data_IF_933300472996
#
_entry.id   IF_933300472996
#
_cell.length_a   1.000
_cell.length_b   1.000
_cell.length_c   1.000
_cell.angle_alpha   90.00
_cell.angle_beta   90.00
_cell.angle_gamma   90.00
#
_symmetry.space_group_name_H-M   'P 1'
#
loop_
_entity.id
_entity.type
_entity.pdbx_description
1 polymer ?
#
# COMPACT_ATOMS: atom_id res chain seq x y z
N UNK A 1 27.79 9.69 19.08
CA UNK A 1 26.33 9.14 19.01
C UNK A 1 26.25 7.46 18.74
N UNK A 2 25.64 6.70 19.76
CA UNK A 2 24.89 5.29 19.08
C UNK A 2 24.45 5.61 17.70
N UNK A 3 24.41 4.80 16.41
CA UNK A 3 24.06 4.47 15.59
C UNK A 3 22.25 4.37 15.25
N UNK A 4 21.01 4.90 15.35
CA UNK A 4 20.22 4.04 15.10
C UNK A 4 19.71 2.98 14.73
N UNK A 5 19.06 2.52 15.35
CA UNK A 5 18.32 0.67 15.27
C UNK A 5 17.37 1.13 14.00
N UNK A 6 17.33 0.42 12.73
CA UNK A 6 16.38 0.79 11.86
C UNK A 6 15.93 -0.76 11.50
N UNK A 7 14.54 -1.46 11.53
CA UNK A 7 14.04 -2.05 11.76
C UNK A 7 12.75 -1.97 10.63
N UNK A 8 12.72 -3.48 9.55
CA UNK A 8 11.55 -3.49 8.69
C UNK A 8 11.29 -5.12 9.56
N UNK A 9 9.80 -4.57 10.27
CA UNK A 9 9.57 -5.73 11.04
C UNK A 9 8.50 -6.60 10.11
N UNK A 10 7.88 -6.63 9.06
CA UNK A 10 7.48 -7.26 8.12
C UNK A 10 7.50 -7.07 6.43
N UNK A 11 8.35 -7.25 6.08
CA UNK A 11 9.35 -7.30 4.44
C UNK A 11 8.72 -8.36 3.91
N UNK A 12 8.44 -7.74 2.98
CA UNK A 12 7.86 -8.69 1.82
C UNK A 12 8.83 -9.73 1.47
N UNK A 13 8.46 -10.94 1.50
CA UNK A 13 9.21 -12.25 0.48
C UNK A 13 10.39 -11.79 -0.08
N UNK A 14 10.76 -12.63 0.19
CA UNK A 14 12.59 -11.82 -1.28
C UNK A 14 12.55 -10.66 -0.85
N UNK A 15 12.31 -9.68 0.23
CA UNK A 15 13.23 -8.59 -0.01
C UNK A 15 14.90 -8.47 -0.01
N UNK A 16 15.30 -9.19 -0.08
CA UNK A 16 17.00 -9.17 -0.13
C UNK A 16 17.04 -8.79 -1.86
N UNK A 17 16.32 -9.57 -2.52
CA UNK A 17 16.43 -9.37 -4.34
C UNK A 17 16.48 -7.91 -4.43
N UNK A 18 15.28 -7.13 -3.98
CA UNK A 18 14.67 -6.11 -3.88
C UNK A 18 15.89 -5.05 -3.18
N UNK A 19 16.52 -5.46 -2.30
CA UNK A 19 17.23 -4.33 -2.06
C UNK A 19 18.80 -4.28 -2.20
N UNK A 20 18.84 -3.38 -3.96
CA UNK A 20 20.01 -2.94 -3.89
C UNK A 20 20.95 -2.39 -3.27
N UNK A 21 22.34 -2.47 -3.96
CA UNK A 21 23.62 -1.79 -3.14
C UNK A 21 23.68 -0.32 -2.49
N UNK A 22 23.19 0.37 -3.68
CA UNK A 22 22.76 1.69 -3.40
C UNK A 22 21.98 2.05 -1.83
N UNK A 23 20.67 1.40 -2.08
CA UNK A 23 19.54 1.09 -0.99
C UNK A 23 20.37 0.70 0.49
N UNK A 24 21.33 -0.33 0.47
CA UNK A 24 22.05 -1.12 1.27
C UNK A 24 22.93 0.40 2.03
N UNK A 25 23.69 0.57 0.90
CA UNK A 25 24.51 1.40 1.54
C UNK A 25 23.92 2.62 2.23
N UNK A 26 22.86 3.45 1.80
CA UNK A 26 21.87 4.61 2.27
C UNK A 26 21.56 4.26 4.02
N UNK A 27 20.91 3.16 3.83
CA UNK A 27 20.10 2.36 4.99
C UNK A 27 21.37 2.36 6.07
N UNK A 28 22.70 1.85 5.79
CA UNK A 28 23.91 1.47 6.89
C UNK A 28 24.81 2.80 7.02
N UNK A 29 24.17 3.57 5.95
CA UNK A 29 24.66 5.43 6.30
C UNK A 29 23.97 5.90 7.23
N UNK A 30 22.67 5.57 7.30
CA UNK A 30 21.60 5.96 8.37
C UNK A 30 22.09 5.70 9.85
N UNK A 31 21.55 4.48 9.84
CA UNK A 31 21.89 3.62 11.50
C UNK A 31 22.18 2.26 10.85
N UNK A 32 22.06 1.20 12.00
CA UNK A 32 21.78 0.02 11.94
C UNK A 32 20.48 -0.67 11.66
N UNK A 33 20.69 -1.47 10.20
CA UNK A 33 19.57 -1.85 9.37
C UNK A 33 19.01 -3.17 9.39
N UNK A 34 17.94 -4.04 10.14
CA UNK A 34 17.71 -4.93 10.13
C UNK A 34 16.40 -5.26 9.37
N UNK A 35 15.86 -6.61 8.87
CA UNK A 35 14.78 -7.07 8.49
C UNK A 35 14.16 -8.28 8.77
N UNK A 36 12.59 -8.75 8.93
CA UNK A 36 12.35 -9.48 8.96
C UNK A 36 11.37 -9.64 7.85
N UNK A 37 11.75 -11.11 6.68
CA UNK A 37 10.56 -11.57 5.73
C UNK A 37 9.08 -11.82 6.67
N UNK A 38 7.91 -11.47 5.54
CA UNK A 38 6.69 -12.16 6.63
C UNK A 38 5.97 -11.83 7.57
N UNK A 39 5.13 -11.68 7.57
CA UNK A 39 3.87 -11.00 9.19
C UNK A 39 4.77 -11.93 10.05
N UNK A 40 4.54 -11.10 11.04
CA UNK A 40 4.72 -11.52 12.67
C UNK A 40 3.05 -12.06 13.02
N UNK A 41 3.16 -13.49 13.79
CA UNK A 41 2.46 -14.17 13.97
C UNK A 41 0.96 -13.63 15.55
N UNK A 42 1.81 -12.79 16.06
CA UNK A 42 1.23 -12.31 16.63
C UNK A 42 1.44 -10.85 16.92
N UNK A 43 1.15 -9.65 18.39
CA UNK A 43 2.02 -8.62 18.77
C UNK A 43 3.04 -8.63 19.49
N UNK A 44 3.46 -10.10 20.04
CA UNK A 44 4.63 -9.99 20.78
C UNK A 44 5.54 -10.29 19.97
N UNK A 45 5.07 -11.48 19.01
CA UNK A 45 6.65 -11.62 17.82
C UNK A 45 6.75 -10.19 17.43
N UNK A 46 6.11 -9.21 16.33
CA UNK A 46 6.34 -8.07 16.09
C UNK A 46 7.16 -7.08 17.00
N UNK A 47 6.61 -7.41 18.59
CA UNK A 47 7.26 -6.53 19.64
C UNK A 47 8.83 -6.83 19.57
N UNK A 48 8.76 -8.20 19.60
CA UNK A 48 10.35 -8.52 19.63
C UNK A 48 11.37 -8.69 18.41
N UNK A 49 10.32 -8.38 17.35
CA UNK A 49 11.41 -8.10 16.26
C UNK A 49 12.20 -6.30 16.32
N UNK A 50 11.53 -5.79 17.24
CA UNK A 50 11.18 -4.36 17.23
C UNK A 50 11.88 -3.91 18.54
N UNK A 51 12.48 -4.73 19.75
CA UNK A 51 12.25 -3.84 20.57
C UNK A 51 13.33 -2.52 21.15
N UNK A 52 14.28 -2.94 20.03
CA UNK A 52 15.32 -1.61 20.67
C UNK A 52 15.42 -0.87 19.11
N UNK A 53 14.11 -1.09 18.30
CA UNK A 53 13.84 -0.17 17.20
C UNK A 53 13.65 1.25 17.83
N UNK A 54 14.70 2.15 16.74
CA UNK A 54 14.18 3.96 17.15
C UNK A 54 13.52 4.12 16.07
N UNK A 55 13.57 3.94 14.61
CA UNK A 55 12.81 3.58 13.32
C UNK A 55 12.36 2.26 12.46
N UNK A 56 11.20 2.35 12.48
CA UNK A 56 10.80 1.45 11.61
C UNK A 56 10.41 1.24 10.09
N UNK A 57 10.36 0.53 9.81
CA UNK A 57 9.96 0.80 8.29
C UNK A 57 8.74 -0.07 8.14
N UNK A 58 7.30 0.46 8.08
CA UNK A 58 6.35 -0.58 8.16
C UNK A 58 5.38 -0.91 6.80
N UNK A 59 5.31 -2.06 6.53
CA UNK A 59 4.60 -2.48 5.44
C UNK A 59 3.20 -2.24 5.16
N UNK A 60 2.78 -3.15 6.36
CA UNK A 60 1.46 -3.66 6.49
C UNK A 60 0.74 -2.49 7.50
N UNK A 61 0.49 -3.58 9.10
CA UNK A 61 0.31 -2.49 10.48
C UNK A 61 0.66 -2.91 11.34
N UNK A 62 0.03 -1.87 12.25
CA UNK A 62 0.95 -1.90 14.06
C UNK A 62 -0.64 -2.99 13.96
N UNK A 63 0.62 -3.88 14.87
CA UNK A 63 -0.18 -4.60 16.01
C UNK A 63 -1.25 -3.81 17.03
N UNK A 64 -2.03 -4.25 17.43
CA UNK A 64 -2.45 -3.22 18.86
C UNK A 64 -1.96 -3.53 19.80
N UNK A 65 -1.54 -2.56 20.94
CA UNK A 65 -0.59 -2.43 21.98
C UNK A 65 0.88 -2.85 21.75
N UNK A 66 0.99 -2.63 20.68
CA UNK A 66 2.90 -2.72 20.31
C UNK A 66 3.11 -1.06 20.56
N UNK A 67 2.59 -0.30 19.89
CA UNK A 67 2.69 1.37 20.05
C UNK A 67 3.49 1.71 21.11
N UNK A 68 2.37 0.95 22.19
CA UNK A 68 2.38 1.41 23.86
C UNK A 68 3.91 0.73 24.86
N UNK A 69 3.74 -0.11 24.12
CA UNK A 69 5.12 -0.92 24.60
C UNK A 69 6.49 -0.93 23.76
N UNK A 70 6.84 -0.44 22.44
CA UNK A 70 7.91 0.05 21.81
C UNK A 70 8.49 1.11 22.43
N UNK A 71 9.15 1.41 23.62
CA UNK A 71 9.81 2.08 24.74
C UNK A 71 11.08 3.40 23.41
N UNK A 72 11.59 2.59 23.25
CA UNK A 72 12.76 2.92 21.89
C UNK A 72 12.34 4.10 20.30
N UNK A 73 10.94 2.87 20.08
CA UNK A 73 10.13 4.09 18.94
C UNK A 73 10.31 4.72 18.81
N UNK A 74 10.67 6.36 17.88
CA UNK A 74 10.75 7.49 17.38
C UNK A 74 10.50 7.81 15.97
N UNK A 75 9.72 6.66 15.16
CA UNK A 75 9.60 7.26 13.99
C UNK A 75 9.47 5.47 13.59
N UNK A 76 7.89 5.56 12.93
CA UNK A 76 7.49 4.54 11.61
C UNK A 76 7.39 5.32 10.53
N UNK A 77 8.32 4.73 9.49
CA UNK A 77 8.28 5.37 7.91
C UNK A 77 6.85 4.11 7.04
N UNK A 78 6.04 4.66 7.01
CA UNK A 78 4.59 3.45 6.39
C UNK A 78 5.15 3.78 4.78
N UNK A 79 5.63 2.60 4.35
CA UNK A 79 5.47 2.13 2.79
C UNK A 79 4.22 2.50 2.19
N UNK A 80 3.08 2.68 2.25
CA UNK A 80 1.44 2.94 1.86
C UNK A 80 1.58 4.39 1.71
N UNK A 81 0.28 4.70 1.60
CA UNK A 81 -0.18 6.10 1.21
C UNK A 81 -1.30 6.09 2.76
N UNK A 82 -2.51 5.48 2.96
CA UNK A 82 -3.32 5.73 4.00
C UNK A 82 -3.13 5.30 5.29
N UNK A 83 -1.30 5.26 5.75
CA UNK A 83 -1.27 5.13 7.29
C UNK A 83 -2.21 5.27 8.13
N UNK A 84 -3.29 6.19 8.34
CA UNK A 84 -4.40 6.46 9.09
C UNK A 84 -5.11 5.04 9.29
N UNK A 85 -4.72 3.87 8.37
CA UNK A 85 -5.77 2.89 8.46
C UNK A 85 -5.22 1.73 9.35
N UNK A 86 -3.89 1.67 9.45
CA UNK A 86 -2.96 0.96 10.19
C UNK A 86 -1.81 1.54 11.10
N UNK A 87 -2.23 2.28 11.55
CA UNK A 87 -1.34 3.23 12.36
C UNK A 87 -2.12 4.38 13.26
N UNK A 88 -2.33 4.14 14.66
CA UNK A 88 -3.10 4.92 15.43
C UNK A 88 -2.38 6.26 15.87
N UNK A 89 -2.42 7.14 14.68
CA UNK A 89 -1.67 8.61 14.44
C UNK A 89 -2.03 9.61 15.92
N UNK A 90 -2.94 8.91 16.53
CA UNK A 90 -3.04 10.03 17.60
C UNK A 90 -2.02 9.37 18.91
N UNK A 91 -2.55 7.90 19.20
CA UNK A 91 -1.37 7.51 19.89
C UNK A 91 0.12 8.20 19.26
N UNK A 92 0.14 7.77 18.47
CA UNK A 92 1.78 8.22 18.09
C UNK A 92 1.60 9.31 18.27
N UNK A 93 1.32 10.16 18.30
CA UNK A 93 1.59 11.84 18.55
C UNK A 93 1.64 12.06 19.80
N UNK A 94 0.71 11.25 20.97
CA UNK A 94 0.60 11.44 22.17
C UNK A 94 2.10 10.99 22.93
N UNK A 95 2.85 10.32 22.18
CA UNK A 95 4.26 9.25 22.37
C UNK A 95 5.58 10.14 21.84
N UNK A 96 4.97 11.20 21.43
CA UNK A 96 6.16 11.64 20.30
C UNK A 96 6.75 11.03 19.51
N UNK A 97 6.15 9.64 18.50
CA UNK A 97 6.44 9.02 17.47
C UNK A 97 5.88 9.61 16.44
N UNK A 98 7.17 9.92 15.16
CA UNK A 98 6.87 10.99 14.04
C UNK A 98 6.38 9.62 13.21
N UNK A 99 5.31 10.00 12.35
CA UNK A 99 4.83 8.90 11.62
C UNK A 99 4.72 9.77 9.92
N UNK A 100 5.48 8.98 8.84
CA UNK A 100 5.54 9.25 7.57
C UNK A 100 5.35 8.40 6.49
N UNK A 101 4.40 8.81 5.36
CA UNK A 101 3.76 7.65 4.73
C UNK A 101 4.65 8.33 3.00
N UNK A 102 4.50 7.46 1.77
CA UNK A 102 4.59 7.70 0.53
C UNK A 102 3.78 7.79 -0.19
N UNK A 103 2.88 9.57 -0.08
CA UNK A 103 2.20 9.70 -1.28
C UNK A 103 2.62 9.75 -2.95
N UNK A 104 1.53 9.49 -3.02
CA UNK A 104 1.93 9.87 -4.94
C UNK A 104 2.25 8.47 -5.17
N UNK A 105 2.95 7.56 -4.98
CA UNK A 105 4.01 6.59 -5.11
C UNK A 105 3.00 5.12 -6.23
N UNK A 106 1.53 5.18 -5.79
CA UNK A 106 0.55 4.58 -6.61
C UNK A 106 -0.61 4.99 -7.60
N UNK A 107 -0.51 6.34 -7.41
CA UNK A 107 -1.73 6.89 -7.96
C UNK A 107 -2.07 6.75 -9.52
N UNK A 108 -0.82 6.31 -10.30
CA UNK A 108 -1.38 5.92 -11.47
C UNK A 108 -1.52 4.38 -11.85
N UNK A 109 -0.90 3.54 -10.57
CA UNK A 109 -1.14 2.03 -10.55
C UNK A 109 -2.60 1.60 -10.12
N UNK A 110 -2.86 2.42 -9.40
CA UNK A 110 -4.02 2.47 -8.51
C UNK A 110 -5.22 2.97 -9.73
N UNK A 111 -5.25 3.86 -10.43
CA UNK A 111 -5.92 4.38 -11.21
C UNK A 111 -6.37 3.53 -12.71
N UNK A 112 -5.13 2.92 -13.07
CA UNK A 112 -5.04 1.94 -13.80
C UNK A 112 -5.74 1.03 -13.82
N UNK A 113 -5.94 0.56 -12.02
CA UNK A 113 -6.26 -0.66 -12.23
C UNK A 113 -8.17 -0.49 -11.83
N UNK A 114 -8.97 0.98 -11.55
CA UNK A 114 -9.71 1.13 -11.30
C UNK A 114 -10.41 1.34 -12.82
N UNK A 115 -9.39 1.75 -13.79
CA UNK A 115 -10.33 1.56 -15.01
C UNK A 115 -10.15 0.62 -15.61
N UNK A 116 -9.23 -0.60 -15.22
CA UNK A 116 -9.12 -1.84 -15.46
C UNK A 116 -10.99 -2.54 -15.44
N UNK A 117 -11.08 -2.57 -13.78
CA UNK A 117 -12.33 -2.87 -13.03
C UNK A 117 -13.72 -2.21 -13.80
N UNK A 118 -13.39 -1.00 -14.29
CA UNK A 118 -14.62 -0.25 -15.03
C UNK A 118 -14.76 -0.75 -16.51
N UNK A 119 -13.89 -0.92 -16.92
CA UNK A 119 -13.80 -1.90 -18.18
C UNK A 119 -14.54 -3.00 -18.30
N UNK A 120 -13.68 -3.89 -17.17
CA UNK A 120 -14.49 -5.29 -16.91
C UNK A 120 -16.25 -5.23 -16.51
N UNK A 121 -16.72 -4.38 -15.46
CA UNK A 121 -17.63 -4.01 -15.71
C UNK A 121 -18.47 -3.70 -16.71
N UNK A 122 -18.48 -2.57 -17.55
CA UNK A 122 -19.18 -2.14 -18.02
C UNK A 122 -19.06 -3.12 -20.18
N UNK A 123 -18.72 -4.29 -19.74
CA UNK A 123 -18.21 -5.21 -20.92
C UNK A 123 -18.70 -6.35 -20.37
N UNK A 124 -18.51 -6.98 -19.52
CA UNK A 124 -18.65 -8.24 -18.83
C UNK A 124 -17.28 -9.10 -18.77
N UNK A 125 -16.08 -8.46 -18.77
CA UNK A 125 -14.93 -9.24 -19.36
C UNK A 125 -14.75 -10.66 -18.61
N UNK A 126 -15.12 -10.77 -17.49
CA UNK A 126 -14.39 -11.40 -16.81
C UNK A 126 -15.63 -12.63 -16.26
N UNK A 127 -16.91 -12.47 -16.77
CA UNK A 127 -18.43 -13.10 -16.69
C UNK A 127 -18.15 -14.20 -18.08
N UNK A 128 -18.24 -13.20 -19.55
CA UNK A 128 -17.69 -13.78 -20.53
C UNK A 128 -16.64 -14.73 -20.68
N UNK A 129 -15.12 -14.11 -20.18
CA UNK A 129 -14.14 -15.65 -20.05
C UNK A 129 -14.41 -16.33 -19.62
N UNK A 130 -14.87 -16.50 -18.62
CA UNK A 130 -15.72 -17.83 -17.49
C UNK A 130 -16.61 -18.29 -18.07
N UNK A 131 -17.83 -18.08 -18.61
CA UNK A 131 -18.33 -18.54 -20.06
C UNK A 131 -17.74 -19.48 -21.34
N UNK A 132 -16.76 -18.74 -21.67
CA UNK A 132 -16.22 -19.10 -22.68
C UNK A 132 -15.40 -20.13 -22.43
N UNK A 133 -14.82 -20.24 -21.44
CA UNK A 133 -13.92 -21.50 -20.97
C UNK A 133 -14.25 -22.71 -20.63
N UNK A 134 -15.66 -22.20 -20.10
CA UNK A 134 -16.93 -23.55 -19.85
C UNK A 134 -17.32 -23.74 -20.86
N UNK A 135 -16.97 -23.38 -22.55
CA UNK A 135 -17.54 -23.92 -23.23
C UNK A 135 -18.57 -23.13 -24.11
N UNK A 136 -19.23 -22.09 -23.50
CA UNK A 136 -20.20 -21.34 -23.85
C UNK A 136 -20.35 -20.53 -24.75
N UNK A 137 -21.24 -20.43 -24.97
CA UNK A 137 -20.86 -18.84 -26.40
C UNK A 137 -22.72 -17.82 -25.59
N UNK A 138 -22.20 -16.97 -24.69
CA UNK A 138 -23.02 -16.51 -24.16
C UNK A 138 -23.66 -15.12 -25.19
N UNK A 139 -24.73 -14.86 -25.38
CA UNK A 139 -25.08 -13.89 -26.45
C UNK A 139 -26.20 -12.95 -25.53
N UNK A 140 -26.55 -13.12 -24.35
CA UNK A 140 -27.66 -12.64 -23.60
C UNK A 140 -26.89 -11.37 -22.52
N UNK A 141 -26.04 -11.21 -22.43
CA UNK A 141 -25.08 -9.77 -21.99
C UNK A 141 -24.68 -8.87 -22.96
N UNK A 142 -25.47 -8.04 -22.63
CA UNK A 142 -24.95 -6.72 -23.42
C UNK A 142 -24.24 -5.93 -22.84
N UNK A 143 -23.20 -5.46 -23.25
CA UNK A 143 -21.98 -4.51 -22.58
C UNK A 143 -22.52 -2.82 -22.97
N UNK A 144 -21.97 -2.47 -21.86
CA UNK A 144 -22.08 -1.08 -21.84
C UNK A 144 -20.70 -0.06 -22.63
N UNK A 145 -21.56 0.92 -23.61
CA UNK A 145 -20.34 1.78 -24.11
C UNK A 145 -20.44 3.05 -22.91
N UNK A 146 -18.85 3.35 -22.78
CA UNK A 146 -18.50 4.53 -21.84
C UNK A 146 -18.55 6.10 -22.29
N UNK A 147 -18.35 5.56 -23.78
CA UNK A 147 -18.00 7.03 -24.23
C UNK A 147 -19.93 7.78 -24.03
N UNK A 148 -19.64 9.14 -23.59
CA UNK A 148 -20.91 10.20 -23.35
C UNK A 148 -21.41 9.73 -22.03
N UNK A 149 -20.89 8.98 -21.27
CA UNK A 149 -21.60 8.47 -19.91
C UNK A 149 -20.74 9.64 -18.88
N UNK A 150 -21.14 9.79 -17.74
CA UNK A 150 -20.78 10.88 -16.88
C UNK A 150 -19.94 9.93 -15.45
N UNK A 151 -19.19 10.24 -15.35
CA UNK A 151 -18.18 9.31 -14.33
C UNK A 151 -18.16 10.06 -13.03
N UNK A 152 -19.12 9.85 -12.08
CA UNK A 152 -18.84 10.14 -10.87
C UNK A 152 -17.86 9.91 -9.68
N UNK A 153 -16.93 10.84 -9.15
CA UNK A 153 -15.58 10.42 -8.27
C UNK A 153 -15.98 11.21 -7.27
N UNK A 154 -16.18 10.37 -5.82
CA UNK A 154 -16.33 10.57 -4.62
C UNK A 154 -14.52 10.86 -3.98
N UNK A 155 -14.67 11.78 -3.81
CA UNK A 155 -13.13 12.80 -3.68
C UNK A 155 -12.29 13.02 -4.54
N UNK A 156 -11.69 13.88 -5.03
CA UNK A 156 -10.56 14.51 -5.68
C UNK A 156 -9.01 14.11 -5.43
N UNK A 157 -8.35 13.18 -5.35
CA UNK A 157 -6.85 13.07 -4.94
C UNK A 157 -6.24 12.66 -6.15
N UNK A 158 -5.15 12.68 -5.91
CA UNK A 158 -3.85 12.02 -7.11
C UNK A 158 -4.61 11.39 -7.57
N UNK A 159 -5.62 9.91 -6.77
CA UNK A 159 -5.44 8.68 -7.99
C UNK A 159 -6.61 9.06 -8.87
N UNK A 160 -7.90 9.69 -7.86
CA UNK A 160 -9.31 10.19 -8.55
C UNK A 160 -9.01 11.20 -9.91
N UNK A 161 -7.25 12.19 -9.58
CA UNK A 161 -7.49 12.76 -10.99
C UNK A 161 -7.00 11.95 -12.21
N UNK A 162 -6.03 11.10 -11.95
CA UNK A 162 -5.43 10.27 -12.89
C UNK A 162 -6.66 9.36 -13.33
N UNK A 163 -7.67 8.70 -12.78
CA UNK A 163 -8.90 7.94 -13.26
C UNK A 163 -9.59 9.10 -14.11
N UNK A 164 -9.55 10.25 -13.73
CA UNK A 164 -10.82 11.44 -14.38
C UNK A 164 -10.15 11.28 -16.07
N UNK A 165 -8.95 11.42 -15.78
CA UNK A 165 -7.51 11.50 -17.16
C UNK A 165 -8.30 10.85 -18.17
N UNK A 166 -8.07 9.31 -17.42
CA UNK A 166 -8.20 8.09 -18.49
C UNK A 166 -10.10 8.45 -18.68
N UNK A 167 -11.00 8.64 -18.16
CA UNK A 167 -12.10 8.76 -18.44
C UNK A 167 -12.35 9.97 -19.57
N UNK A 168 -11.58 10.70 -19.25
CA UNK A 168 -12.31 11.80 -20.25
C UNK A 168 -11.27 10.74 -21.38
N UNK A 169 -10.03 10.35 -21.70
CA UNK A 169 -9.48 9.75 -22.85
C UNK A 169 -10.73 8.60 -23.69
N UNK A 170 -11.79 8.18 -22.47
CA UNK A 170 -12.38 7.32 -23.28
C UNK A 170 -13.62 8.15 -24.01
N UNK A 171 -13.46 9.08 -23.67
CA UNK A 171 -14.69 10.21 -24.03
C UNK A 171 -16.05 10.33 -22.90
N UNK A 172 -16.08 10.30 -21.44
CA UNK A 172 -16.35 10.22 -20.52
C UNK A 172 -16.33 11.66 -20.19
N UNK A 173 -17.93 12.16 -19.24
CA UNK A 173 -17.93 13.37 -18.73
C UNK A 173 -17.82 13.62 -17.30
#
# INVERSE_FOLDING_TARGET
>A
MKQPIIVYPDAPEHFDAMLDESLRARLGAIGKFSYFEGPATDADEFLGRIVDAHAIILGWGLPAGVLERATHLELISFTGIGVGNFVDLRRASARNVTVTNTPGYADVTVAEHTLGLMLDLARNLSHLDCDTRAGGWSKALPGVTLRGLTLGLVGFGGIAQQVANFARALGMQ
#
